data_IF_707773117452
#
_entry.id   IF_707773117452
#
_cell.length_a   1.000
_cell.length_b   1.000
_cell.length_c   1.000
_cell.angle_alpha   90.00
_cell.angle_beta   90.00
_cell.angle_gamma   90.00
#
_symmetry.space_group_name_H-M   'P 1'
#
loop_
_entity.id
_entity.type
_entity.pdbx_description
1 polymer ?
#
# COMPACT_ATOMS: atom_id res chain seq x y z
N UNK A 1 30.82 -14.72 -28.58
CA UNK A 1 31.64 -14.04 -28.84
C UNK A 1 33.38 -14.72 -28.77
N UNK A 2 33.43 -15.18 -27.81
CA UNK A 2 34.98 -15.50 -27.22
C UNK A 2 35.70 -16.63 -28.24
N UNK A 3 34.44 -18.11 -28.35
CA UNK A 3 35.01 -19.07 -28.62
C UNK A 3 34.79 -18.75 -30.47
N UNK A 4 33.89 -17.65 -30.82
CA UNK A 4 34.08 -17.66 -32.19
C UNK A 4 35.39 -16.38 -32.53
N UNK A 5 35.83 -15.58 -31.97
CA UNK A 5 37.32 -15.10 -31.78
C UNK A 5 38.20 -15.98 -31.73
N UNK A 6 38.14 -17.40 -31.02
CA UNK A 6 39.27 -18.09 -31.00
C UNK A 6 39.39 -18.97 -32.46
N UNK A 7 37.88 -18.92 -33.11
CA UNK A 7 38.09 -19.98 -34.32
C UNK A 7 38.13 -19.26 -35.55
N UNK A 8 37.59 -18.18 -35.49
CA UNK A 8 37.61 -16.73 -36.97
C UNK A 8 38.25 -15.63 -36.73
N UNK A 9 39.47 -15.54 -35.81
CA UNK A 9 40.02 -14.63 -35.47
C UNK A 9 39.55 -13.08 -36.59
N UNK A 10 37.79 -12.66 -36.42
CA UNK A 10 38.03 -11.81 -36.96
C UNK A 10 37.12 -10.90 -35.05
N UNK A 11 37.82 -9.28 -35.91
CA UNK A 11 37.51 -8.37 -35.45
C UNK A 11 36.72 -7.83 -35.08
N UNK A 12 35.59 -8.54 -35.65
CA UNK A 12 34.04 -8.00 -35.63
C UNK A 12 33.75 -8.46 -33.84
N UNK A 13 34.11 -9.69 -33.58
CA UNK A 13 33.72 -10.45 -32.67
C UNK A 13 34.39 -9.73 -31.50
N UNK A 14 35.74 -8.95 -31.20
CA UNK A 14 36.09 -8.63 -30.42
C UNK A 14 35.67 -7.05 -30.47
N UNK A 15 34.92 -6.29 -30.94
CA UNK A 15 33.90 -5.25 -30.92
C UNK A 15 32.90 -5.51 -30.06
N UNK A 16 31.89 -6.40 -30.34
CA UNK A 16 31.08 -6.96 -29.44
C UNK A 16 31.46 -7.57 -28.44
N UNK A 17 32.61 -7.93 -27.87
CA UNK A 17 33.01 -8.70 -26.84
C UNK A 17 32.95 -7.34 -25.55
N UNK A 18 34.16 -6.26 -26.04
CA UNK A 18 34.24 -4.73 -25.54
C UNK A 18 33.14 -4.17 -25.65
N UNK A 19 32.14 -3.94 -26.21
CA UNK A 19 31.19 -3.50 -25.67
C UNK A 19 29.87 -4.15 -25.20
N UNK A 20 29.55 -5.33 -25.26
CA UNK A 20 28.70 -5.91 -24.21
C UNK A 20 29.69 -5.76 -22.84
N UNK A 21 31.22 -5.50 -22.58
CA UNK A 21 31.99 -5.69 -21.10
C UNK A 21 31.40 -3.86 -20.80
N UNK A 22 31.51 -3.35 -21.58
CA UNK A 22 31.23 -1.83 -21.27
C UNK A 22 30.01 -1.87 -20.56
N UNK A 23 29.04 -2.50 -21.43
CA UNK A 23 27.38 -1.95 -21.12
C UNK A 23 27.20 -2.83 -19.49
N UNK A 24 28.19 -3.72 -18.93
CA UNK A 24 28.32 -4.57 -17.70
C UNK A 24 28.76 -3.87 -16.89
N UNK A 25 29.62 -3.43 -17.29
CA UNK A 25 30.34 -2.24 -16.19
C UNK A 25 29.11 -0.88 -15.52
N UNK A 26 29.34 -0.65 -16.82
CA UNK A 26 28.07 1.16 -16.66
C UNK A 26 26.80 -0.36 -15.85
N UNK A 27 26.26 -0.84 -16.30
CA UNK A 27 24.93 -1.62 -15.20
C UNK A 27 25.77 -1.90 -13.90
N UNK A 28 26.81 -2.03 -13.77
CA UNK A 28 26.93 -2.74 -12.19
C UNK A 28 27.22 -0.85 -11.31
N UNK A 29 28.07 0.07 -12.02
CA UNK A 29 27.62 1.27 -11.67
C UNK A 29 26.56 1.41 -11.08
N UNK A 30 25.48 1.61 -12.10
CA UNK A 30 23.96 2.03 -11.65
C UNK A 30 23.37 1.24 -11.02
N UNK A 31 23.69 0.13 -10.98
CA UNK A 31 23.69 -0.77 -9.51
C UNK A 31 23.53 0.11 -8.35
N UNK A 32 25.17 -0.38 -8.14
CA UNK A 32 25.53 0.47 -7.13
C UNK A 32 25.22 1.71 -6.20
N UNK A 33 24.79 2.75 -7.16
CA UNK A 33 23.67 4.03 -6.54
C UNK A 33 22.74 3.94 -6.74
N UNK A 34 22.29 2.98 -7.25
CA UNK A 34 20.82 2.52 -7.12
C UNK A 34 20.35 1.70 -5.89
N UNK A 35 21.20 0.85 -5.24
CA UNK A 35 21.03 -0.04 -4.30
C UNK A 35 21.60 0.19 -3.16
N UNK A 36 20.60 -0.36 -1.76
CA UNK A 36 20.77 0.33 -1.07
C UNK A 36 21.66 -1.00 -0.07
N UNK A 37 21.55 -2.49 0.03
CA UNK A 37 22.34 -3.63 0.49
C UNK A 37 23.51 -3.76 -1.09
N UNK A 38 24.75 -3.55 -0.47
CA UNK A 38 25.92 -3.56 -1.23
C UNK A 38 26.87 -5.14 -1.05
N UNK A 39 26.16 -5.83 -0.69
CA UNK A 39 26.69 -7.12 -0.45
C UNK A 39 26.74 -8.02 -1.27
N UNK A 40 26.03 -7.90 -1.55
CA UNK A 40 25.64 -9.07 -3.18
C UNK A 40 25.99 -8.35 -4.21
N UNK A 41 25.93 -7.26 -4.44
CA UNK A 41 26.69 -6.09 -5.19
C UNK A 41 27.91 -6.36 -5.39
N UNK A 42 29.23 -6.76 -4.30
CA UNK A 42 30.48 -6.64 -4.18
C UNK A 42 30.91 -8.01 -4.77
N UNK A 43 30.70 -8.91 -4.46
CA UNK A 43 30.53 -10.40 -4.84
C UNK A 43 30.20 -10.57 -6.67
N UNK A 44 29.43 -9.57 -7.04
CA UNK A 44 29.21 -9.39 -8.62
C UNK A 44 30.49 -9.04 -9.33
N UNK A 45 30.95 -8.15 -8.61
CA UNK A 45 31.93 -6.94 -8.87
C UNK A 45 33.36 -7.21 -8.63
N UNK A 46 33.46 -8.29 -7.66
CA UNK A 46 34.80 -9.60 -7.43
C UNK A 46 35.40 -10.25 -8.96
N UNK A 47 33.44 -10.88 -8.78
CA UNK A 47 33.54 -12.15 -9.76
C UNK A 47 33.56 -11.41 -11.22
N UNK A 48 33.29 -9.96 -11.55
CA UNK A 48 33.69 -9.27 -12.96
C UNK A 48 35.15 -9.36 -13.38
N UNK A 49 35.86 -8.24 -12.09
CA UNK A 49 36.99 -8.18 -12.21
C UNK A 49 38.16 -9.12 -12.42
N UNK A 50 37.45 -10.51 -11.59
CA UNK A 50 38.28 -11.99 -12.10
C UNK A 50 38.16 -12.26 -13.61
N UNK A 51 37.15 -12.19 -14.02
CA UNK A 51 36.54 -12.66 -15.48
C UNK A 51 37.02 -11.47 -16.29
N UNK A 52 36.90 -10.19 -16.42
CA UNK A 52 37.71 -9.24 -17.26
C UNK A 52 39.62 -9.63 -17.20
N UNK A 53 40.00 -9.68 -15.61
CA UNK A 53 40.90 -10.28 -15.78
C UNK A 53 41.81 -11.30 -17.06
N UNK A 54 40.88 -12.73 -17.08
CA UNK A 54 40.91 -13.95 -18.17
C UNK A 54 40.92 -13.28 -18.97
N UNK A 55 39.64 -12.59 -19.31
CA UNK A 55 39.61 -11.90 -20.81
C UNK A 55 40.97 -11.15 -21.32
N UNK A 56 41.35 -9.95 -20.48
CA UNK A 56 42.62 -9.24 -21.22
C UNK A 56 43.92 -10.35 -20.88
N UNK A 57 44.34 -11.31 -20.28
CA UNK A 57 45.33 -12.28 -20.40
C UNK A 57 44.92 -12.70 -21.85
N UNK A 58 43.81 -13.19 -22.41
CA UNK A 58 44.09 -14.09 -23.57
C UNK A 58 44.11 -13.32 -24.28
N UNK A 59 43.87 -11.68 -24.75
CA UNK A 59 44.15 -10.70 -25.77
C UNK A 59 45.93 -10.64 -25.79
N UNK A 60 46.63 -10.23 -24.77
CA UNK A 60 47.71 -10.09 -24.33
C UNK A 60 48.38 -11.48 -24.79
N UNK A 61 47.79 -12.78 -24.56
CA UNK A 61 48.69 -13.91 -25.06
C UNK A 61 48.63 -14.03 -26.14
N UNK A 62 47.40 -13.66 -27.10
CA UNK A 62 46.89 -14.12 -28.57
C UNK A 62 48.07 -12.84 -29.16
N UNK A 63 48.29 -11.87 -28.71
CA UNK A 63 49.16 -11.08 -29.28
C UNK A 63 50.70 -11.41 -29.34
N UNK A 64 51.25 -11.86 -28.62
CA UNK A 64 51.94 -12.31 -28.10
C UNK A 64 52.40 -13.67 -29.11
N UNK A 65 51.59 -14.60 -29.29
CA UNK A 65 51.62 -16.34 -29.65
C UNK A 65 51.02 -16.27 -30.87
N UNK A 66 49.97 -15.25 -30.69
CA UNK A 66 49.12 -16.00 -32.34
C UNK A 66 48.15 -17.48 -32.29
N UNK A 67 48.25 -17.37 -30.97
CA UNK A 67 47.73 -18.94 -30.73
C UNK A 67 46.80 -19.08 -29.88
N UNK A 68 45.89 -19.97 -30.24
CA UNK A 68 44.43 -20.00 -29.12
C UNK A 68 44.05 -21.11 -28.64
N UNK A 69 44.46 -21.04 -27.18
CA UNK A 69 44.49 -22.38 -26.74
C UNK A 69 43.11 -23.25 -26.17
N UNK A 70 42.91 -24.38 -26.92
CA UNK A 70 40.77 -24.91 -26.09
C UNK A 70 41.04 -25.20 -25.05
N UNK A 71 42.33 -25.76 -24.18
CA UNK A 71 42.32 -26.03 -22.60
C UNK A 71 41.59 -25.14 -22.01
N UNK A 72 42.66 -23.51 -22.26
CA UNK A 72 42.48 -22.04 -21.66
C UNK A 72 40.82 -22.19 -21.54
N UNK A 73 40.06 -22.05 -22.35
CA UNK A 73 38.71 -21.72 -22.88
C UNK A 73 38.06 -22.57 -22.11
N UNK A 74 38.27 -24.08 -22.07
CA UNK A 74 37.51 -24.67 -21.14
C UNK A 74 37.43 -24.77 -19.85
N UNK A 75 38.87 -24.77 -19.06
CA UNK A 75 39.35 -24.53 -18.25
C UNK A 75 39.62 -22.95 -17.31
N UNK A 76 39.76 -22.36 -17.99
CA UNK A 76 40.02 -21.13 -17.48
C UNK A 76 39.00 -19.82 -17.49
N UNK A 77 38.41 -19.90 -18.89
CA UNK A 77 37.23 -18.75 -19.62
C UNK A 77 36.18 -19.40 -19.07
N UNK A 78 36.15 -20.92 -19.01
CA UNK A 78 34.25 -21.00 -18.79
C UNK A 78 33.83 -20.93 -17.19
N UNK A 79 35.45 -21.18 -16.59
CA UNK A 79 35.03 -21.14 -15.06
C UNK A 79 34.59 -20.25 -14.50
N UNK A 80 35.55 -19.08 -15.15
CA UNK A 80 35.27 -17.74 -14.05
C UNK A 80 34.13 -17.11 -15.07
N UNK A 81 33.44 -17.46 -16.21
CA UNK A 81 32.04 -17.34 -16.82
C UNK A 81 31.37 -17.76 -15.80
N UNK A 82 31.31 -18.68 -15.37
CA UNK A 82 30.11 -19.23 -14.50
C UNK A 82 30.26 -18.95 -13.29
N UNK A 83 31.52 -18.58 -12.79
CA UNK A 83 31.46 -18.24 -11.47
C UNK A 83 30.81 -16.50 -11.46
N UNK A 84 31.34 -15.80 -12.07
CA UNK A 84 30.05 -14.83 -12.71
C UNK A 84 28.90 -14.76 -12.86
N UNK A 85 28.39 -15.55 -13.72
CA UNK A 85 26.98 -15.93 -13.76
C UNK A 85 26.09 -16.20 -12.28
N UNK A 86 26.91 -17.04 -11.86
CA UNK A 86 26.38 -17.93 -10.27
C UNK A 86 26.35 -16.67 -9.17
N UNK A 87 27.08 -15.68 -9.21
CA UNK A 87 27.06 -14.67 -8.35
C UNK A 87 26.09 -13.60 -8.98
N UNK A 88 25.42 -13.18 -10.02
CA UNK A 88 24.26 -12.58 -10.47
C UNK A 88 23.19 -13.56 -10.28
N UNK A 89 23.60 -14.75 -10.00
CA UNK A 89 22.14 -15.39 -9.82
C UNK A 89 21.35 -15.45 -8.82
N UNK A 90 22.47 -15.57 -7.57
CA UNK A 90 22.38 -15.73 -6.06
C UNK A 90 22.25 -13.95 -5.78
N UNK A 91 22.89 -13.31 -6.45
CA UNK A 91 21.96 -11.82 -6.09
C UNK A 91 20.78 -11.65 -6.55
N UNK A 92 20.18 -11.93 -7.89
CA UNK A 92 18.86 -11.43 -8.39
C UNK A 92 17.92 -12.66 -6.82
N UNK A 93 18.34 -13.87 -6.79
CA UNK A 93 17.62 -14.95 -5.56
C UNK A 93 17.44 -14.13 -4.46
N UNK A 94 18.90 -13.93 -3.95
CA UNK A 94 18.48 -13.01 -2.71
C UNK A 94 17.43 -11.87 -2.70
N UNK A 95 17.77 -10.66 -4.39
CA UNK A 95 17.34 -9.99 -4.04
C UNK A 95 15.81 -9.66 -3.81
N UNK A 96 15.11 -11.10 -4.48
CA UNK A 96 13.72 -11.28 -4.87
C UNK A 96 13.19 -11.38 -3.20
N UNK A 97 13.87 -12.70 -2.76
CA UNK A 97 13.64 -12.68 -1.59
C UNK A 97 13.64 -11.69 -0.19
N UNK A 98 14.33 -10.63 -0.31
CA UNK A 98 14.36 -9.62 0.22
C UNK A 98 12.65 -8.84 -0.04
N UNK A 99 12.58 -8.65 -1.34
CA UNK A 99 11.63 -7.98 -1.91
C UNK A 99 10.30 -8.40 -1.15
N UNK A 100 10.12 -10.20 -1.47
CA UNK A 100 8.81 -10.98 -0.96
C UNK A 100 8.77 -10.41 0.23
N UNK A 101 10.09 -10.49 1.69
CA UNK A 101 9.94 -10.47 2.73
C UNK A 101 9.25 -8.61 3.09
N UNK A 102 9.91 -7.77 2.55
CA UNK A 102 9.02 -6.56 2.46
C UNK A 102 8.03 -6.77 1.87
N UNK A 103 7.58 -7.00 0.76
CA UNK A 103 5.84 -6.99 0.36
C UNK A 103 5.27 -7.84 1.40
N UNK A 104 5.37 -8.81 2.05
CA UNK A 104 4.40 -9.35 3.16
C UNK A 104 4.90 -8.36 4.17
N UNK A 105 5.65 -7.63 4.82
CA UNK A 105 5.66 -6.87 5.99
C UNK A 105 4.38 -5.42 5.64
N UNK A 106 4.45 -4.82 4.11
CA UNK A 106 4.06 -3.80 4.17
C UNK A 106 2.83 -4.10 3.78
N UNK A 107 2.32 -5.39 3.78
CA UNK A 107 0.74 -6.18 3.35
C UNK A 107 0.38 -5.75 4.82
N UNK A 108 1.04 -6.66 6.01
CA UNK A 108 0.46 -6.50 7.61
C UNK A 108 0.50 -5.45 7.97
N UNK A 109 1.80 -4.28 7.94
CA UNK A 109 1.88 -3.10 8.42
C UNK A 109 0.38 -2.21 7.56
N UNK A 110 0.02 -2.94 6.39
CA UNK A 110 -1.47 -1.78 6.00
C UNK A 110 -2.77 -2.36 6.72
N UNK A 111 -2.73 -3.94 6.70
CA UNK A 111 -3.65 -4.25 7.98
C UNK A 111 -4.22 -3.71 8.81
N UNK A 112 -2.82 -3.66 10.05
CA UNK A 112 -2.50 -2.71 11.06
C UNK A 112 -2.79 -1.31 11.08
N UNK A 113 -2.69 -0.50 9.58
CA UNK A 113 -2.94 0.65 10.02
C UNK A 113 -4.52 1.18 9.86
N UNK A 114 -5.06 0.09 8.49
CA UNK A 114 -6.45 -0.02 8.18
C UNK A 114 -7.53 -0.12 9.50
N UNK A 115 -7.31 -1.40 10.16
CA UNK A 115 -7.68 -2.10 11.52
C UNK A 115 -8.78 -0.93 12.05
N UNK A 116 -7.78 -0.21 12.90
CA UNK A 116 -8.62 1.12 13.78
C UNK A 116 -9.69 1.68 13.68
N UNK A 117 -9.56 1.93 11.99
CA UNK A 117 -10.18 2.62 10.98
C UNK A 117 -11.39 2.38 10.57
N UNK A 118 -11.60 1.03 10.17
CA UNK A 118 -12.44 -0.01 10.14
C UNK A 118 -13.78 -0.06 11.92
N UNK A 119 -12.96 -0.17 12.96
CA UNK A 119 -13.77 -0.52 13.92
C UNK A 119 -14.07 1.15 14.75
N UNK A 120 -13.42 2.26 14.34
CA UNK A 120 -14.11 3.33 13.90
C UNK A 120 -15.21 3.57 13.85
N UNK A 121 -15.32 3.71 12.03
CA UNK A 121 -16.13 3.62 11.53
C UNK A 121 -17.81 2.95 11.73
N UNK A 122 -17.33 1.66 12.25
CA UNK A 122 -18.28 0.58 12.84
C UNK A 122 -19.07 0.98 14.27
N UNK A 123 -18.40 1.74 14.73
CA UNK A 123 -18.37 2.28 16.50
C UNK A 123 -19.64 4.12 16.09
N UNK A 124 -19.06 5.04 15.15
CA UNK A 124 -19.91 5.53 14.69
C UNK A 124 -21.39 5.31 14.62
N UNK A 125 -21.02 4.86 13.56
CA UNK A 125 -22.34 3.98 12.68
C UNK A 125 -23.48 4.00 14.24
N UNK A 126 -22.58 3.31 14.59
CA UNK A 126 -23.77 2.39 16.12
C UNK A 126 -24.16 3.91 17.10
N UNK A 127 -23.03 4.84 17.12
CA UNK A 127 -23.25 6.35 17.79
C UNK A 127 -24.31 7.00 16.74
N UNK A 128 -24.12 6.96 15.74
CA UNK A 128 -25.89 7.38 14.94
C UNK A 128 -27.08 6.82 15.07
N UNK A 129 -27.03 5.57 14.90
CA UNK A 129 -28.20 5.12 14.83
C UNK A 129 -29.20 5.09 16.46
N UNK A 130 -28.52 4.91 17.54
CA UNK A 130 -28.68 4.73 18.83
C UNK A 130 -28.89 6.50 19.06
N UNK A 131 -28.21 7.42 18.45
CA UNK A 131 -28.43 9.25 18.62
C UNK A 131 -29.73 9.30 18.20
N UNK A 132 -30.21 8.57 16.73
CA UNK A 132 -31.06 9.24 15.83
C UNK A 132 -32.22 8.47 16.44
N UNK A 133 -32.23 7.23 17.25
CA UNK A 133 -33.01 6.29 18.24
C UNK A 133 -33.73 7.07 19.58
N UNK A 134 -32.93 8.34 19.84
CA UNK A 134 -32.48 8.46 21.17
C UNK A 134 -34.06 10.47 21.02
N UNK A 135 -33.49 11.08 19.79
CA UNK A 135 -33.84 11.70 19.05
C UNK A 135 -35.82 11.39 18.68
N UNK A 136 -36.44 10.44 18.16
CA UNK A 136 -37.15 10.19 18.08
C UNK A 136 -38.08 9.73 19.23
N UNK A 137 -37.36 9.45 20.19
CA UNK A 137 -38.16 8.41 21.61
C UNK A 137 -38.26 10.20 22.04
N UNK A 138 -36.94 11.05 22.12
CA UNK A 138 -37.33 12.22 23.36
C UNK A 138 -37.90 13.69 22.95
N UNK A 139 -37.85 13.37 21.44
CA UNK A 139 -38.26 14.80 20.89
C UNK A 139 -39.56 14.47 19.78
N UNK A 140 -39.02 13.32 18.88
CA UNK A 140 -40.22 13.36 17.87
C UNK A 140 -41.69 12.73 18.24
N UNK A 141 -41.80 11.61 18.55
CA UNK A 141 -42.73 11.45 19.26
C UNK A 141 -43.32 12.43 20.22
N UNK A 142 -43.21 12.88 21.22
CA UNK A 142 -44.10 13.97 22.09
C UNK A 142 -44.14 15.02 21.55
N UNK A 143 -43.72 15.53 20.72
CA UNK A 143 -43.75 16.77 19.40
C UNK A 143 -44.95 16.20 18.75
N UNK A 144 -45.40 15.09 17.87
CA UNK A 144 -46.39 14.46 17.29
C UNK A 144 -47.51 14.17 18.44
N UNK A 145 -47.24 14.02 19.62
CA UNK A 145 -48.29 14.08 20.67
C UNK A 145 -49.01 15.43 20.83
N UNK A 146 -48.27 16.08 21.34
CA UNK A 146 -49.03 17.54 21.04
C UNK A 146 -49.44 17.87 20.17
N UNK A 147 -49.06 17.29 18.46
CA UNK A 147 -49.58 17.89 17.40
C UNK A 147 -50.92 17.23 17.26
N UNK A 148 -51.38 16.19 17.80
CA UNK A 148 -52.52 15.51 17.60
C UNK A 148 -53.38 15.65 18.18
N UNK A 149 -53.51 15.87 19.70
CA UNK A 149 -53.68 16.66 20.55
C UNK A 149 -54.24 17.66 19.90
N UNK A 150 -53.69 18.82 20.21
CA UNK A 150 -53.85 20.31 19.41
C UNK A 150 -55.01 20.03 18.31
N UNK A 151 -54.75 18.97 17.21
CA UNK A 151 -55.06 18.75 15.91
C UNK A 151 -57.00 18.64 16.10
N UNK A 152 -56.76 17.34 17.60
CA UNK A 152 -58.27 16.70 18.05
C UNK A 152 -58.95 17.80 19.06
N UNK A 153 -58.28 18.62 19.43
CA UNK A 153 -59.24 19.82 20.41
C UNK A 153 -59.55 20.78 19.25
N UNK A 154 -58.81 21.36 17.74
CA UNK A 154 -59.31 22.08 17.32
C UNK A 154 -61.00 21.39 16.05
N UNK A 155 -60.35 20.80 15.80
CA UNK A 155 -61.33 19.69 14.81
C UNK A 155 -62.74 18.98 15.70
N UNK A 156 -62.04 18.57 16.44
CA UNK A 156 -63.09 17.49 17.02
C UNK A 156 -63.41 17.69 18.21
N UNK A 157 -63.48 18.53 18.92
CA UNK A 157 -63.29 19.17 20.57
C UNK A 157 -63.40 18.13 21.33
N UNK A 158 -62.24 17.65 21.47
CA UNK A 158 -61.90 16.40 22.31
C UNK A 158 -60.99 17.48 23.15
N UNK A 159 -61.04 16.94 24.67
CA UNK A 159 -60.53 18.06 25.24
C UNK A 159 -58.86 17.62 25.10
N UNK A 160 -57.84 18.58 25.49
CA UNK A 160 -56.48 18.08 25.49
C UNK A 160 -56.08 17.64 26.26
N UNK A 161 -55.65 16.51 26.05
CA UNK A 161 -55.34 15.76 27.26
C UNK A 161 -54.14 14.76 26.92
N UNK A 162 -52.92 15.02 27.14
CA UNK A 162 -51.69 14.61 26.37
C UNK A 162 -50.28 13.65 28.01
N UNK A 163 -50.68 12.84 27.68
CA UNK A 163 -49.77 12.04 28.91
C UNK A 163 -48.30 12.25 28.76
N UNK A 164 -46.99 12.96 28.93
CA UNK A 164 -45.91 12.86 28.81
C UNK A 164 -45.02 12.67 30.02
N UNK A 165 -43.90 12.11 29.81
CA UNK A 165 -42.82 11.53 30.89
C UNK A 165 -41.60 12.99 30.30
N UNK A 166 -41.32 13.30 31.51
CA UNK A 166 -40.32 14.31 31.05
C UNK A 166 -40.84 15.33 32.00
N UNK A 167 -39.81 16.19 32.17
CA UNK A 167 -39.10 17.85 32.50
C UNK A 167 -38.78 18.88 31.62
N UNK A 168 -38.44 18.03 30.01
CA UNK A 168 -37.77 19.28 29.22
C UNK A 168 -38.24 20.23 28.58
N UNK A 169 -37.76 20.64 27.82
CA UNK A 169 -38.72 22.13 27.34
C UNK A 169 -39.72 21.57 26.32
N UNK A 170 -40.17 20.02 25.95
CA UNK A 170 -41.40 20.01 25.04
C UNK A 170 -42.49 19.88 26.42
N UNK A 171 -42.11 19.45 27.46
CA UNK A 171 -43.09 18.99 28.09
C UNK A 171 -43.42 20.27 28.96
N UNK A 172 -42.78 21.66 28.88
CA UNK A 172 -42.84 22.98 29.22
C UNK A 172 -43.65 23.50 27.96
N UNK A 173 -43.67 23.30 26.78
CA UNK A 173 -44.55 23.47 25.61
C UNK A 173 -46.23 23.20 25.57
N UNK A 174 -45.96 21.94 26.21
CA UNK A 174 -47.18 21.10 26.49
C UNK A 174 -48.19 22.13 27.57
N UNK A 175 -47.41 22.41 28.67
CA UNK A 175 -47.99 22.82 30.03
C UNK A 175 -48.13 24.58 29.21
N UNK A 176 -47.77 24.81 28.59
CA UNK A 176 -48.35 26.16 28.14
C UNK A 176 -49.64 26.41 27.09
N UNK A 177 -49.43 25.20 26.11
CA UNK A 177 -50.42 25.00 25.47
C UNK A 177 -51.87 24.63 26.28
N UNK A 178 -51.58 23.87 27.32
CA UNK A 178 -52.70 23.41 28.26
C UNK A 178 -53.05 24.67 29.29
N UNK A 179 -52.44 25.66 29.57
CA UNK A 179 -52.89 27.32 30.08
C UNK A 179 -52.92 27.89 29.18
N UNK A 180 -53.10 27.70 27.77
CA UNK A 180 -53.77 29.18 26.76
C UNK A 180 -54.74 28.54 26.69
N UNK A 181 -55.35 27.17 26.63
CA UNK A 181 -56.41 26.52 26.47
C UNK A 181 -57.60 26.95 27.58
N UNK A 182 -57.19 26.60 28.53
CA UNK A 182 -57.86 26.94 29.87
C UNK A 182 -58.13 28.13 30.05
N UNK A 183 -57.49 29.44 29.43
CA UNK A 183 -58.02 30.84 29.09
C UNK A 183 -59.29 31.08 28.49
N UNK A 184 -58.23 30.07 26.62
CA UNK A 184 -59.79 30.53 25.87
C UNK A 184 -60.34 30.00 26.21
N UNK A 185 -60.95 28.94 26.96
CA UNK A 185 -62.46 28.26 27.68
C UNK A 185 -63.36 29.49 28.66
N UNK A 186 -62.31 29.77 29.57
CA UNK A 186 -63.07 30.66 30.58
C UNK A 186 -63.54 32.03 29.84
N UNK A 187 -62.72 32.57 28.96
CA UNK A 187 -63.05 33.91 28.26
C UNK A 187 -64.85 33.43 27.48
N UNK A 188 -64.84 32.36 26.94
CA UNK A 188 -66.05 31.85 26.06
C UNK A 188 -66.84 31.76 27.34
N UNK A 189 -66.98 31.23 28.06
CA UNK A 189 -67.93 31.14 29.75
C UNK A 189 -68.42 32.95 30.01
N UNK A 190 -67.70 33.83 29.78
CA UNK A 190 -68.34 34.95 30.01
C UNK A 190 -69.10 35.82 28.68
#
# INVERSE_FOLDING_TARGET
ALLQIMVTGSAEYDSLLFAGRAKFDAAIREAKISIRDLRGLDSIYAANVQYTGVINNFFDNRAKTGRSDMNWFVGVYKTSYYDLTASIKNFMVSSQSVMDAKTAQLESNAYRAIMPGIIALAIAIIIIVMFSYFIDLYYVRPVLKITEGLHNYLNSKIPFKITMEGRDEVHKLKEYIEALIGLLKNKKSE
#
